data_IF_803208443112
#
_entry.id   IF_803208443112
#
_cell.length_a   1.000
_cell.length_b   1.000
_cell.length_c   1.000
_cell.angle_alpha   90.00
_cell.angle_beta   90.00
_cell.angle_gamma   90.00
#
_symmetry.space_group_name_H-M   'P 1'
#
loop_
_entity.id
_entity.type
_entity.pdbx_description
1 polymer ?
#
# COMPACT_ATOMS: atom_id res chain seq x y z
N UNK A 1 -17.72 22.30 -4.23
CA UNK A 1 -17.66 23.03 -2.99
C UNK A 1 -16.41 23.37 -2.46
N UNK A 2 -15.82 24.13 -1.92
CA UNK A 2 -14.51 24.63 -1.15
C UNK A 2 -14.35 23.93 0.14
N UNK A 3 -13.79 22.55 0.62
CA UNK A 3 -13.72 22.58 2.38
C UNK A 3 -13.26 23.46 3.03
N UNK A 4 -13.81 23.82 4.29
CA UNK A 4 -13.73 24.63 5.50
C UNK A 4 -12.59 24.33 6.14
N UNK A 5 -11.69 25.27 6.72
CA UNK A 5 -10.71 24.79 7.69
C UNK A 5 -10.88 23.70 8.44
N UNK A 6 -12.04 23.33 9.33
CA UNK A 6 -12.73 22.48 9.94
C UNK A 6 -13.05 21.48 9.24
N UNK A 7 -13.57 21.64 7.87
CA UNK A 7 -13.90 20.07 7.13
C UNK A 7 -12.51 19.41 6.76
N UNK A 8 -11.05 20.26 6.40
CA UNK A 8 -10.40 19.99 5.92
C UNK A 8 -9.33 19.45 7.19
N UNK A 9 -9.10 19.37 8.03
CA UNK A 9 -8.53 19.16 9.22
C UNK A 9 -9.01 17.51 9.62
N UNK A 10 -10.27 17.62 9.44
CA UNK A 10 -11.45 16.62 9.82
C UNK A 10 -10.97 15.30 8.77
N UNK A 11 -11.25 15.89 7.52
CA UNK A 11 -10.43 14.87 6.26
C UNK A 11 -8.85 14.34 6.44
N UNK A 12 -8.18 15.24 6.81
CA UNK A 12 -7.06 15.16 7.35
C UNK A 12 -6.86 13.84 8.33
N UNK A 13 -7.37 14.49 9.75
CA UNK A 13 -7.30 13.43 10.42
C UNK A 13 -7.59 11.70 10.00
N UNK A 14 -8.87 12.11 9.00
CA UNK A 14 -9.40 10.38 8.21
C UNK A 14 -8.47 9.70 7.45
N UNK A 15 -7.79 10.66 6.02
CA UNK A 15 -7.40 9.67 4.98
C UNK A 15 -5.87 9.41 6.10
N UNK A 16 -4.99 9.44 7.07
CA UNK A 16 -4.31 9.64 8.36
C UNK A 16 -4.60 8.23 8.86
N UNK A 17 -5.28 8.06 9.58
CA UNK A 17 -6.01 6.85 10.06
C UNK A 17 -6.36 5.93 9.21
N UNK A 18 -6.88 5.98 7.70
CA UNK A 18 -6.84 5.31 6.79
C UNK A 18 -5.54 4.45 6.55
N UNK A 19 -4.71 5.55 6.36
CA UNK A 19 -3.27 4.74 5.81
C UNK A 19 -2.80 4.58 7.05
N UNK A 20 -3.05 4.28 8.40
CA UNK A 20 -2.30 3.61 9.82
C UNK A 20 -1.25 4.64 10.33
N UNK A 21 -1.43 6.30 9.62
CA UNK A 21 -0.35 7.15 9.56
C UNK A 21 -0.34 7.61 11.19
N UNK A 22 0.11 7.93 12.28
CA UNK A 22 0.27 8.60 13.62
C UNK A 22 0.05 10.22 13.04
N UNK A 23 0.46 10.84 12.01
CA UNK A 23 0.65 11.68 11.56
C UNK A 23 0.93 12.48 10.06
N UNK A 24 1.51 13.45 9.09
CA UNK A 24 1.60 13.41 8.37
C UNK A 24 3.38 14.00 8.01
N UNK A 25 3.64 13.10 6.96
CA UNK A 25 4.78 12.68 7.36
C UNK A 25 5.87 14.21 6.57
N UNK A 26 6.72 14.00 7.05
CA UNK A 26 7.34 15.37 6.56
C UNK A 26 8.62 15.08 5.34
N UNK A 27 8.44 14.51 4.46
CA UNK A 27 9.96 14.19 3.85
C UNK A 27 10.71 15.43 3.28
N UNK A 28 12.01 15.11 3.55
CA UNK A 28 13.01 16.39 2.72
C UNK A 28 12.60 16.60 2.05
N UNK A 29 12.87 17.71 1.31
CA UNK A 29 12.78 18.58 0.28
C UNK A 29 13.55 17.67 -0.60
N UNK A 30 13.28 17.29 -1.83
CA UNK A 30 13.84 16.53 -3.03
C UNK A 30 15.04 17.46 -3.40
N UNK A 31 16.00 17.17 -2.61
CA UNK A 31 17.71 17.45 -3.28
C UNK A 31 18.14 16.57 -4.28
N UNK A 32 17.53 15.57 -4.46
CA UNK A 32 18.07 14.52 -5.38
C UNK A 32 16.65 13.69 -6.42
N UNK A 33 17.05 13.82 -7.08
CA UNK A 33 16.22 12.62 -8.22
C UNK A 33 15.84 11.62 -7.16
N UNK A 34 14.50 10.94 -7.72
CA UNK A 34 13.89 9.65 -6.82
C UNK A 34 14.63 8.70 -7.14
N UNK A 35 14.37 7.88 -6.21
CA UNK A 35 15.14 6.31 -6.37
C UNK A 35 14.17 5.60 -6.97
N UNK A 36 14.66 4.30 -7.67
CA UNK A 36 14.11 3.28 -8.43
C UNK A 36 13.07 2.75 -7.46
N UNK A 37 12.56 2.77 -5.98
CA UNK A 37 11.51 2.29 -5.86
C UNK A 37 10.16 3.23 -5.87
N UNK A 38 10.15 4.86 -5.33
CA UNK A 38 9.15 5.30 -6.02
C UNK A 38 8.90 5.34 -7.44
N UNK A 39 9.92 5.32 -8.00
CA UNK A 39 9.35 5.09 -9.60
C UNK A 39 8.82 4.10 -9.66
N UNK A 40 8.64 3.25 -9.41
CA UNK A 40 8.48 1.78 -9.52
C UNK A 40 6.82 1.84 -9.18
N UNK A 41 6.73 2.25 -7.57
CA UNK A 41 4.99 2.58 -7.23
C UNK A 41 4.39 3.53 -7.88
N UNK A 42 5.17 4.59 -8.27
CA UNK A 42 4.19 5.62 -9.60
C UNK A 42 3.49 4.74 -11.09
N UNK A 43 4.59 3.98 -11.65
CA UNK A 43 4.35 2.77 -12.94
C UNK A 43 3.61 2.27 -12.05
N UNK A 44 3.99 1.56 -11.37
CA UNK A 44 2.13 0.99 -10.52
C UNK A 44 1.28 1.59 -10.69
N UNK A 45 0.73 2.53 -10.06
CA UNK A 45 -0.10 3.10 -9.55
C UNK A 45 -0.89 3.64 -11.45
N UNK A 46 0.27 4.41 -12.31
CA UNK A 46 -0.41 4.64 -13.64
C UNK A 46 -0.65 3.46 -14.46
N UNK A 47 -0.42 2.31 -14.04
CA UNK A 47 -0.32 0.90 -15.16
C UNK A 47 -2.50 0.50 -14.12
N UNK A 48 -2.35 0.33 -13.33
CA UNK A 48 -3.56 0.33 -12.43
C UNK A 48 -4.90 1.14 -12.39
N UNK A 49 -4.72 2.35 -12.77
CA UNK A 49 -5.42 3.79 -13.34
C UNK A 49 -6.19 3.70 -14.23
N UNK A 50 -5.24 3.40 -15.20
CA UNK A 50 -5.81 2.77 -17.03
C UNK A 50 -6.28 1.32 -16.88
N UNK A 51 -7.51 1.52 -16.75
CA UNK A 51 -8.50 0.63 -17.10
C UNK A 51 -8.32 -0.30 -18.15
N UNK A 52 -7.37 -1.79 -18.21
CA UNK A 52 -8.00 -2.90 -19.28
C UNK A 52 -6.57 -2.86 -20.02
N UNK A 53 -5.62 -2.23 -20.90
CA UNK A 53 -5.00 -2.95 -21.78
C UNK A 53 -3.50 -2.69 -21.46
N UNK A 54 -3.08 -2.33 -20.26
CA UNK A 54 -1.48 -2.93 -20.15
C UNK A 54 -2.09 -3.13 -18.81
N UNK A 55 -1.37 -4.68 -18.30
CA UNK A 55 -1.21 -5.59 -17.76
C UNK A 55 -0.45 -5.58 -16.87
N UNK A 56 -0.12 -4.83 -15.52
CA UNK A 56 1.52 -4.68 -14.77
C UNK A 56 2.17 -6.07 -15.22
N UNK A 57 3.13 -6.18 -14.93
CA UNK A 57 4.35 -7.18 -15.00
C UNK A 57 3.73 -8.06 -13.73
N UNK A 58 2.93 -7.37 -12.69
CA UNK A 58 2.23 -8.06 -10.89
C UNK A 58 0.93 -8.36 -11.80
N UNK A 59 0.11 -7.84 -12.74
CA UNK A 59 -1.16 -7.63 -12.49
C UNK A 59 -1.99 -8.62 -11.80
N UNK A 60 -1.44 -10.23 -11.97
CA UNK A 60 -2.64 -11.26 -10.70
C UNK A 60 -2.70 -10.73 -9.51
N UNK A 61 -0.80 -10.41 -9.13
CA UNK A 61 -0.41 -10.32 -7.22
C UNK A 61 -1.25 -8.78 -6.80
N UNK A 62 -1.30 -7.49 -7.72
CA UNK A 62 -1.88 -6.65 -7.78
C UNK A 62 -3.53 -6.51 -7.59
N UNK A 63 -3.90 -6.75 -8.28
CA UNK A 63 -5.99 -7.59 -8.54
C UNK A 63 -5.87 -8.08 -6.85
N UNK A 64 -5.14 -8.89 -6.06
CA UNK A 64 -5.23 -9.08 -4.73
C UNK A 64 -4.77 -8.56 -3.92
N UNK A 65 -4.05 -7.46 -3.57
CA UNK A 65 -4.02 -6.96 -2.38
C UNK A 65 -4.26 -5.67 -2.20
N UNK A 66 -4.80 -5.26 -1.17
CA UNK A 66 -5.51 -4.24 -0.31
C UNK A 66 -4.27 -2.71 -0.25
N UNK A 67 -2.62 -3.35 -0.02
CA UNK A 67 -2.12 -2.38 0.38
C UNK A 67 -0.55 -2.89 -0.24
N UNK A 68 -0.08 -2.22 -1.16
CA UNK A 68 1.25 -2.36 -2.09
C UNK A 68 2.78 -1.43 -1.33
N UNK A 69 3.49 -1.89 -0.56
CA UNK A 69 4.59 -1.06 -0.13
C UNK A 69 5.79 -1.65 -1.01
N UNK A 70 6.77 -0.49 -0.77
CA UNK A 70 8.39 -0.63 -1.34
C UNK A 70 9.46 -0.26 -0.35
N UNK A 71 10.35 -0.93 -0.28
CA UNK A 71 11.19 -0.67 1.04
C UNK A 71 12.59 -0.98 -0.35
N UNK A 72 13.45 0.21 0.54
CA UNK A 72 14.83 0.39 -0.06
C UNK A 72 15.78 -0.08 0.97
N UNK A 73 16.78 -0.52 -0.01
CA UNK A 73 17.73 -1.15 0.79
C UNK A 73 18.83 -0.18 1.72
N UNK A 74 18.17 -0.82 3.11
CA UNK A 74 19.20 -0.05 3.99
C UNK A 74 20.75 -0.47 4.22
N UNK A 75 21.45 -1.78 3.84
CA UNK A 75 22.59 -2.26 4.12
C UNK A 75 22.69 -2.94 3.04
N UNK A 76 24.21 -2.78 2.42
CA UNK A 76 24.43 -2.87 1.14
C UNK A 76 26.21 -3.61 1.71
N UNK A 77 26.68 -4.42 2.24
CA UNK A 77 27.30 -5.41 2.69
C UNK A 77 28.05 -6.52 1.43
N UNK A 78 29.18 -6.17 0.88
CA UNK A 78 29.44 -7.33 0.04
C UNK A 78 31.05 -7.85 0.66
N UNK A 79 30.98 -9.06 0.49
CA UNK A 79 32.65 -9.84 1.07
C UNK A 79 33.41 -9.30 -0.79
N UNK A 80 34.43 -8.39 0.06
CA UNK A 80 35.33 -7.64 -1.06
C UNK A 80 36.06 -8.97 -1.77
N UNK A 81 36.44 -8.45 -3.49
CA UNK A 81 37.59 -8.94 -3.73
C UNK A 81 38.88 -9.86 -3.30
N UNK A 82 39.18 -9.27 -2.31
CA UNK A 82 40.11 -9.31 -1.90
C UNK A 82 40.06 -10.53 -0.73
N UNK A 83 39.11 -11.46 -0.22
CA UNK A 83 38.91 -12.55 0.71
C UNK A 83 38.68 -13.77 -0.58
N UNK A 84 38.91 -14.90 0.29
CA UNK A 84 38.25 -16.25 -0.90
C UNK A 84 37.12 -16.20 -1.24
N UNK A 85 36.81 -16.75 -2.82
CA UNK A 85 35.35 -17.45 -2.78
C UNK A 85 34.68 -18.09 -1.64
N UNK A 86 33.42 -18.15 -1.51
CA UNK A 86 32.50 -17.46 -2.80
C UNK A 86 32.49 -15.72 -2.18
N UNK A 87 31.98 -15.54 -3.73
CA UNK A 87 31.27 -13.72 -3.68
C UNK A 87 30.42 -14.19 -3.56
N UNK A 88 29.47 -13.03 -2.55
CA UNK A 88 28.42 -13.00 -2.26
C UNK A 88 27.88 -11.51 -1.86
N UNK A 89 26.45 -10.53 -2.19
CA UNK A 89 26.18 -9.48 -1.85
C UNK A 89 24.77 -9.28 -0.77
N UNK A 90 24.93 -8.84 0.59
CA UNK A 90 23.61 -8.40 1.13
C UNK A 90 22.87 -7.89 0.78
N UNK A 91 21.33 -8.14 1.02
CA UNK A 91 20.34 -6.40 1.35
C UNK A 91 19.48 -6.78 2.54
N UNK A 92 19.57 -5.48 3.14
CA UNK A 92 18.37 -5.28 4.62
C UNK A 92 17.15 -4.34 3.93
N UNK A 93 16.32 -4.67 4.12
CA UNK A 93 15.28 -3.86 4.17
C UNK A 93 14.38 -4.03 5.43
N UNK A 94 14.06 -2.61 6.10
CA UNK A 94 13.22 -2.81 7.03
C UNK A 94 11.62 -2.63 7.01
N UNK A 95 10.77 -3.98 7.19
CA UNK A 95 9.54 -4.06 7.45
C UNK A 95 8.59 -3.50 8.44
N UNK A 96 9.48 -2.79 9.41
CA UNK A 96 8.96 -2.21 10.76
C UNK A 96 7.91 -1.57 10.44
N UNK A 97 7.60 -0.72 9.43
CA UNK A 97 6.43 0.32 9.10
C UNK A 97 5.00 -0.31 8.93
N UNK A 98 4.77 -1.84 8.81
CA UNK A 98 3.88 -2.38 8.46
C UNK A 98 2.63 -2.61 9.37
N UNK A 99 1.11 -2.33 9.20
CA UNK A 99 -0.19 -2.74 9.62
C UNK A 99 -0.04 -4.13 10.83
N UNK A 100 -0.12 -3.86 11.81
CA UNK A 100 -0.52 -5.12 12.29
C UNK A 100 -1.87 -5.75 12.35
N UNK A 101 -1.83 -6.95 11.73
CA UNK A 101 -3.17 -7.63 11.56
C UNK A 101 -3.15 -7.73 9.92
N UNK A 102 -2.14 -7.46 9.09
CA UNK A 102 -1.96 -7.66 7.13
C UNK A 102 -1.22 -9.21 7.25
N UNK A 103 -1.65 -9.83 6.10
CA UNK A 103 -1.20 -10.81 6.02
C UNK A 103 0.02 -10.53 4.48
N UNK A 104 0.96 -10.83 4.27
CA UNK A 104 2.11 -10.90 2.84
C UNK A 104 1.22 -11.77 1.75
N UNK A 105 0.76 -11.51 0.94
CA UNK A 105 0.15 -12.19 -0.24
C UNK A 105 1.11 -12.59 -1.15
N UNK A 106 2.45 -11.73 -1.72
CA UNK A 106 3.26 -11.79 -2.50
C UNK A 106 4.41 -11.16 -1.93
N UNK A 107 5.59 -11.15 -1.85
CA UNK A 107 7.42 -10.06 -1.93
C UNK A 107 8.08 -10.33 -3.19
N UNK A 108 8.38 -9.02 -3.70
CA UNK A 108 9.67 -9.63 -4.19
C UNK A 108 10.75 -8.97 -4.60
N UNK A 109 11.73 -9.12 -4.23
CA UNK A 109 13.18 -8.36 -4.32
C UNK A 109 13.56 -8.16 -5.65
N UNK A 110 13.72 -6.78 -5.98
CA UNK A 110 14.08 -6.26 -7.79
C UNK A 110 15.83 -5.62 -7.63
N UNK A 111 16.18 -6.12 -8.43
CA UNK A 111 17.96 -5.66 -8.84
C UNK A 111 17.70 -5.56 -10.08
N UNK A 112 18.45 -4.68 -10.60
CA UNK A 112 19.08 -4.13 -11.88
C UNK A 112 20.18 -4.73 -12.37
N UNK A 113 20.31 -5.41 -13.62
CA UNK A 113 21.53 -5.91 -14.20
C UNK A 113 21.68 -5.08 -15.84
N UNK A 114 22.68 -4.42 -15.15
CA UNK A 114 23.11 -3.24 -16.94
C UNK A 114 24.16 -4.55 -17.98
N UNK A 115 24.00 -4.38 -18.80
CA UNK A 115 24.79 -4.68 -20.26
C UNK A 115 26.01 -5.52 -19.82
N UNK A 116 26.14 -6.61 -19.81
CA UNK A 116 27.73 -6.88 -19.61
C UNK A 116 28.49 -7.47 -21.22
N UNK A 117 29.09 -6.23 -21.37
CA UNK A 117 29.84 -6.46 -22.99
C UNK A 117 30.89 -7.25 -23.20
N UNK A 118 30.80 -7.76 -24.57
CA UNK A 118 32.44 -8.47 -24.92
C UNK A 118 31.78 -9.85 -25.15
N UNK A 119 33.24 -10.81 -24.62
CA UNK A 119 32.91 -12.19 -24.76
C UNK A 119 32.63 -13.21 -23.64
N UNK A 120 31.58 -12.41 -22.79
CA UNK A 120 31.24 -13.11 -21.56
C UNK A 120 29.87 -12.72 -21.59
N UNK A 121 29.12 -11.77 -22.98
CA UNK A 121 28.31 -11.70 -23.30
C UNK A 121 26.99 -13.51 -23.25
N UNK A 122 27.84 -14.12 -23.89
CA UNK A 122 27.15 -15.18 -24.20
C UNK A 122 27.22 -16.56 -23.03
N UNK A 123 27.55 -16.36 -21.79
CA UNK A 123 27.38 -16.99 -20.74
C UNK A 123 25.96 -16.72 -20.08
N UNK A 124 25.84 -18.35 -19.33
CA UNK A 124 24.35 -17.95 -18.72
C UNK A 124 24.91 -17.51 -17.27
N UNK A 125 23.92 -17.00 -16.62
CA UNK A 125 24.40 -16.79 -14.69
C UNK A 125 23.07 -17.40 -14.21
N UNK A 126 23.63 -17.78 -13.43
CA UNK A 126 22.64 -18.72 -12.22
C UNK A 126 22.93 -17.72 -11.19
N UNK A 127 21.81 -16.70 -10.93
CA UNK A 127 21.71 -15.64 -9.85
C UNK A 127 20.93 -16.96 -8.70
N UNK A 128 21.84 -17.10 -7.14
CA UNK A 128 20.51 -17.01 -6.06
C UNK A 128 20.44 -16.52 -5.06
N UNK A 129 19.16 -16.46 -4.87
CA UNK A 129 18.84 -15.56 -3.52
C UNK A 129 18.29 -16.49 -2.54
N UNK A 130 18.98 -16.82 -0.94
CA UNK A 130 18.50 -16.80 0.23
C UNK A 130 18.19 -15.72 0.96
N UNK A 131 17.32 -16.09 2.02
CA UNK A 131 17.24 -15.61 3.49
C UNK A 131 18.81 -16.00 4.30
N UNK A 132 19.03 -15.73 5.56
CA UNK A 132 20.13 -15.29 6.40
C UNK A 132 18.83 -15.86 7.65
N UNK A 133 18.97 -16.93 8.10
CA UNK A 133 17.80 -17.61 9.32
C UNK A 133 19.23 -17.19 10.48
N UNK A 134 20.36 -17.20 10.78
CA UNK A 134 21.14 -16.95 11.77
C UNK A 134 22.44 -16.99 11.36
N UNK A 135 22.74 -15.60 11.90
CA UNK A 135 24.21 -15.30 12.30
C UNK A 135 25.11 -15.71 13.22
N UNK A 136 26.22 -16.67 12.72
CA UNK A 136 26.87 -17.01 13.39
C UNK A 136 28.63 -16.27 13.48
N UNK A 137 29.12 -16.01 14.61
CA UNK A 137 30.03 -14.94 15.10
C UNK A 137 31.20 -16.09 14.32
N UNK A 138 31.47 -17.22 14.26
CA UNK A 138 32.69 -17.94 14.24
C UNK A 138 32.14 -19.03 12.78
N UNK A 139 31.29 -18.46 11.59
CA UNK A 139 30.98 -19.46 11.08
C UNK A 139 30.07 -19.32 10.12
N UNK A 140 30.00 -19.85 8.66
CA UNK A 140 29.12 -19.52 8.12
C UNK A 140 27.67 -19.68 8.31
N UNK A 141 26.60 -18.32 8.02
CA UNK A 141 25.33 -17.85 8.03
C UNK A 141 24.34 -19.32 7.59
N UNK A 142 23.62 -19.57 8.68
CA UNK A 142 22.74 -20.84 8.22
C UNK A 142 21.14 -20.02 6.88
N UNK A 143 21.17 -20.65 5.83
CA UNK A 143 20.92 -20.05 4.81
C UNK A 143 19.74 -20.88 4.30
N UNK A 144 18.83 -20.53 3.82
CA UNK A 144 17.57 -20.78 3.19
C UNK A 144 16.79 -20.11 1.86
N UNK A 145 17.03 -21.20 0.70
CA UNK A 145 17.47 -20.76 -0.19
C UNK A 145 15.93 -19.99 -0.80
N UNK A 146 15.53 -18.96 -1.48
CA UNK A 146 14.30 -18.22 -1.92
C UNK A 146 14.02 -18.92 -3.02
N UNK A 147 14.71 -18.29 -3.99
CA UNK A 147 14.94 -18.18 -5.81
C UNK A 147 15.77 -18.35 -6.48
N UNK A 148 16.10 -18.79 -7.57
CA UNK A 148 17.03 -18.55 -8.01
C UNK A 148 16.40 -18.53 -9.63
N UNK A 149 17.29 -17.60 -10.39
CA UNK A 149 16.70 -17.36 -11.82
C UNK A 149 18.54 -17.48 -12.84
N UNK A 150 18.23 -18.07 -13.99
CA UNK A 150 18.93 -18.51 -15.14
C UNK A 150 18.99 -17.21 -16.00
N UNK A 151 19.78 -16.19 -15.96
CA UNK A 151 19.51 -14.99 -16.97
C UNK A 151 20.64 -15.07 -17.78
N UNK A 152 20.71 -15.09 -19.32
CA UNK A 152 21.79 -14.88 -20.39
C UNK A 152 22.82 -13.39 -19.16
N UNK A 153 24.42 -13.46 -19.60
CA UNK A 153 25.22 -12.21 -18.87
C UNK A 153 24.74 -10.89 -20.13
N UNK A 154 24.47 -11.63 -21.13
CA UNK A 154 24.39 -10.22 -22.12
C UNK A 154 22.65 -9.00 -21.84
N UNK A 155 22.01 -10.09 -20.95
CA UNK A 155 20.75 -8.86 -20.90
C UNK A 155 20.86 -8.24 -19.76
N UNK A 156 20.01 -6.89 -20.06
CA UNK A 156 20.01 -5.76 -19.50
C UNK A 156 18.35 -5.64 -19.10
N UNK A 157 18.46 -5.59 -17.78
CA UNK A 157 17.10 -5.02 -16.88
C UNK A 157 16.87 -5.60 -15.89
N UNK A 158 15.28 -5.61 -15.13
CA UNK A 158 15.00 -5.69 -13.70
C UNK A 158 14.92 -7.18 -13.78
N UNK A 159 15.69 -8.05 -12.42
CA UNK A 159 15.19 -9.13 -12.56
C UNK A 159 14.62 -8.81 -10.53
N UNK A 160 13.78 -9.96 -10.78
CA UNK A 160 12.80 -10.19 -9.35
C UNK A 160 12.51 -11.05 -9.27
N UNK A 161 13.06 -11.63 -7.95
CA UNK A 161 13.04 -12.62 -7.01
C UNK A 161 11.56 -12.25 -6.23
N UNK A 162 11.56 -13.76 -5.74
CA UNK A 162 10.63 -14.44 -4.67
C UNK A 162 11.03 -14.21 -3.63
N UNK A 163 10.87 -14.05 -2.79
CA UNK A 163 10.96 -13.24 -1.02
C UNK A 163 9.86 -13.51 -0.32
N UNK A 164 8.62 -13.74 -0.75
CA UNK A 164 7.31 -14.07 0.21
C UNK A 164 7.54 -14.68 1.34
N UNK A 165 7.87 -15.78 1.33
CA UNK A 165 7.99 -16.79 2.25
C UNK A 165 9.37 -16.13 3.25
N UNK A 166 10.28 -15.43 3.17
CA UNK A 166 11.23 -14.56 4.06
C UNK A 166 10.56 -13.37 4.66
N UNK A 167 9.52 -12.69 3.59
CA UNK A 167 8.50 -11.66 4.36
C UNK A 167 7.74 -11.90 5.04
N UNK A 168 6.95 -13.04 5.01
CA UNK A 168 6.00 -13.26 5.77
C UNK A 168 6.44 -14.07 7.32
N UNK A 169 7.94 -14.55 7.38
CA UNK A 169 8.73 -14.35 8.61
C UNK A 169 9.03 -13.59 9.38
N UNK A 170 9.21 -12.73 8.72
CA UNK A 170 10.01 -11.03 9.02
C UNK A 170 8.84 -10.56 9.78
N UNK A 171 8.03 -10.85 9.29
CA UNK A 171 6.77 -9.85 9.50
C UNK A 171 5.69 -10.46 11.46
N UNK A 172 6.19 -11.57 11.05
CA UNK A 172 5.52 -12.64 12.65
C UNK A 172 6.78 -12.44 13.59
N UNK A 173 8.24 -12.35 13.01
CA UNK A 173 9.03 -12.08 13.92
C UNK A 173 10.42 -10.94 13.71
N UNK A 174 9.96 -9.13 13.23
CA UNK A 174 11.07 -9.01 13.07
C UNK A 174 12.43 -8.88 13.61
N UNK A 175 12.95 -9.42 14.51
CA UNK A 175 14.32 -9.28 15.32
C UNK A 175 14.78 -10.49 14.44
N UNK A 176 14.39 -11.20 13.69
CA UNK A 176 14.81 -12.34 12.47
C UNK A 176 15.05 -12.06 11.23
N UNK A 177 14.94 -10.83 11.13
CA UNK A 177 14.94 -10.10 9.62
C UNK A 177 16.28 -9.50 9.62
N UNK A 178 17.38 -10.38 9.45
CA UNK A 178 18.64 -10.24 8.90
C UNK A 178 19.14 -9.76 7.53
N UNK A 179 18.33 -10.17 6.83
CA UNK A 179 18.42 -9.51 5.34
C UNK A 179 17.82 -10.81 4.45
N UNK A 180 18.82 -10.77 3.01
CA UNK A 180 18.86 -11.60 2.20
C UNK A 180 20.42 -11.96 1.56
N UNK A 181 20.94 -12.91 1.08
CA UNK A 181 22.14 -12.82 0.24
C UNK A 181 22.36 -13.51 -1.29
N UNK A 182 23.11 -12.84 -2.00
CA UNK A 182 22.36 -13.29 -3.44
C UNK A 182 24.13 -13.67 -3.80
N UNK A 183 23.96 -14.91 -4.72
CA UNK A 183 25.09 -15.28 -5.00
C UNK A 183 25.22 -15.49 -6.33
N UNK A 184 26.05 -15.09 -7.05
CA UNK A 184 26.15 -15.66 -8.95
C UNK A 184 27.32 -16.47 -9.01
N UNK A 185 26.49 -17.27 -10.10
CA UNK A 185 27.70 -18.58 -10.34
C UNK A 185 27.11 -18.70 -12.02
N UNK A 186 27.86 -19.37 -12.78
CA UNK A 186 28.01 -19.78 -14.14
C UNK A 186 27.80 -20.70 -14.50
N UNK A 187 27.71 -21.61 -15.58
CA UNK A 187 27.39 -23.27 -15.71
C UNK A 187 28.31 -23.84 -15.43
N UNK A 188 29.64 -23.60 -15.31
CA UNK A 188 30.75 -24.65 -14.44
C UNK A 188 30.64 -24.02 -12.83
N UNK A 189 29.51 -23.71 -12.67
CA UNK A 189 30.29 -23.42 -10.95
C UNK A 189 30.89 -22.62 -9.95
N UNK A 190 31.35 -22.05 -11.18
CA UNK A 190 32.51 -20.18 -11.02
C UNK A 190 31.29 -19.13 -9.99
N UNK A 191 32.04 -18.80 -8.77
CA UNK A 191 31.45 -17.78 -8.30
C UNK A 191 31.74 -16.72 -8.66
N UNK A 192 30.78 -15.63 -9.01
CA UNK A 192 31.07 -14.31 -9.53
C UNK A 192 30.83 -13.29 -8.77
N UNK A 193 31.47 -11.91 -8.94
CA UNK A 193 31.02 -10.82 -8.13
C UNK A 193 29.71 -10.68 -8.76
N UNK A 194 28.64 -10.03 -7.97
CA UNK A 194 27.74 -9.00 -8.30
C UNK A 194 27.72 -7.86 -9.25
N UNK A 195 28.82 -7.15 -9.02
CA UNK A 195 29.34 -5.82 -9.76
C UNK A 195 29.86 -5.86 -11.08
N UNK A 196 30.80 -7.70 -10.70
CA UNK A 196 31.43 -7.64 -12.42
C UNK A 196 30.13 -8.28 -13.43
N UNK A 197 29.14 -8.94 -12.89
CA UNK A 197 27.89 -9.19 -13.75
C UNK A 197 27.34 -8.10 -14.40
N UNK A 198 27.54 -7.00 -13.80
CA UNK A 198 26.26 -5.67 -14.14
C UNK A 198 25.01 -5.82 -13.17
N UNK A 199 25.26 -6.07 -11.70
CA UNK A 199 24.30 -6.18 -10.75
C UNK A 199 24.62 -4.58 -10.17
N UNK A 200 23.40 -3.83 -10.28
CA UNK A 200 23.17 -2.14 -9.61
C UNK A 200 22.76 -2.46 -7.85
N UNK A 201 24.75 -1.78 -7.51
CA UNK A 201 24.13 -1.88 -5.71
C UNK A 201 23.27 -0.25 -5.01
N UNK A 202 23.85 -0.49 -4.11
CA UNK A 202 22.95 0.96 -3.31
C UNK A 202 23.93 2.04 -4.00
N UNK A 203 25.30 1.72 -4.74
CA UNK A 203 26.40 2.55 -4.79
C UNK A 203 25.71 3.41 -6.43
N UNK A 204 25.17 2.38 -6.96
CA UNK A 204 24.78 2.75 -8.66
C UNK A 204 23.42 3.77 -8.76
N UNK A 205 23.57 3.87 -9.76
CA UNK A 205 22.47 5.05 -9.79
C UNK A 205 21.23 4.65 -9.16
N UNK A 206 20.82 6.19 -8.96
CA UNK A 206 19.46 6.11 -7.78
C UNK A 206 18.06 5.20 -8.52
N UNK A 207 18.23 5.89 -9.99
CA UNK A 207 17.01 4.99 -10.48
C UNK A 207 16.90 3.48 -10.85
N UNK A 208 18.33 2.88 -10.48
CA UNK A 208 18.44 1.21 -10.77
C UNK A 208 19.04 0.74 -9.86
N UNK A 209 18.70 1.32 -8.24
CA UNK A 209 19.21 0.63 -7.24
C UNK A 209 18.04 -0.50 -6.64
N UNK A 210 18.70 -1.20 -5.48
CA UNK A 210 17.80 -2.60 -5.43
C UNK A 210 16.62 -1.72 -4.34
N UNK A 211 15.21 -2.78 -4.60
CA UNK A 211 14.42 -2.08 -3.67
C UNK A 211 13.83 -3.58 -3.32
N UNK A 212 12.95 -3.52 -2.45
CA UNK A 212 11.77 -4.50 -2.29
C UNK A 212 10.82 -3.85 -2.59
N UNK A 213 9.77 -5.24 -3.01
CA UNK A 213 8.13 -4.70 -3.02
C UNK A 213 7.19 -5.68 -2.43
N UNK A 214 5.76 -5.13 -1.58
CA UNK A 214 5.31 -6.34 -1.03
C UNK A 214 4.11 -6.14 -1.18
N UNK A 215 3.18 -6.84 -1.47
CA UNK A 215 1.53 -6.82 -1.23
C UNK A 215 1.03 -7.10 0.03
N UNK A 216 -0.05 -6.70 0.63
CA UNK A 216 -0.70 -6.84 1.84
C UNK A 216 -2.35 -7.46 1.57
N UNK A 217 -2.62 -7.93 1.99
CA UNK A 217 -4.09 -8.12 2.13
C UNK A 217 -4.54 -8.54 3.22
N UNK A 218 -5.72 -7.09 4.13
CA UNK A 218 -6.24 -7.41 5.47
C UNK A 218 -6.85 -8.59 5.77
N UNK A 219 -6.71 -8.77 7.03
CA UNK A 219 -6.88 -10.16 7.55
C UNK A 219 -8.71 -9.80 8.19
N UNK A 220 -9.60 -9.71 6.79
CA UNK A 220 -11.29 -9.07 7.39
C UNK A 220 -11.31 -9.23 8.65
N UNK A 221 -11.32 -7.41 9.24
CA UNK A 221 -12.04 -7.22 10.38
C UNK A 221 -11.91 -5.12 10.15
N UNK A 222 -12.67 -4.90 8.87
CA UNK A 222 -12.44 -3.44 9.15
C UNK A 222 -12.99 -2.92 10.02
N UNK A 223 -12.44 -2.37 11.30
CA UNK A 223 -13.19 -1.73 12.05
C UNK A 223 -13.38 -0.18 10.93
N UNK A 224 -14.09 0.27 10.07
CA UNK A 224 -14.36 1.27 9.98
C UNK A 224 -15.25 1.91 11.12
N UNK A 225 -14.48 2.80 11.13
CA UNK A 225 -15.52 3.67 12.40
C UNK A 225 -16.67 4.29 11.37
N UNK A 226 -17.61 4.12 12.03
CA UNK A 226 -18.89 4.44 11.16
C UNK A 226 -18.35 6.36 11.17
N UNK A 227 -18.37 6.80 9.86
CA UNK A 227 -18.21 8.26 9.73
C UNK A 227 -19.43 8.53 10.53
N UNK A 228 -18.55 9.14 11.97
CA UNK A 228 -18.99 9.92 12.73
C UNK A 228 -19.57 11.70 11.82
N UNK A 229 -20.69 11.38 11.51
CA UNK A 229 -21.10 12.58 10.35
C UNK A 229 -21.81 13.24 11.79
N UNK A 230 -20.82 14.49 12.25
CA UNK A 230 -21.39 15.86 13.52
C UNK A 230 -22.45 16.04 13.23
N UNK A 231 -23.46 15.21 14.18
CA UNK A 231 -25.29 15.80 13.94
C UNK A 231 -24.56 17.53 13.51
N UNK A 232 -25.34 18.11 12.62
CA UNK A 232 -25.54 19.71 12.67
C UNK A 232 -26.82 19.83 13.92
N UNK A 233 -26.11 21.18 14.63
CA UNK A 233 -27.06 21.16 15.30
C UNK A 233 -28.17 21.16 15.18
N UNK A 234 -29.43 20.68 14.76
CA UNK A 234 -30.43 20.53 14.79
C UNK A 234 -31.20 21.72 15.58
N UNK A 235 -31.52 22.55 14.64
CA UNK A 235 -33.22 23.26 15.25
C UNK A 235 -33.89 23.24 16.51
N UNK A 236 -34.09 23.17 17.44
CA UNK A 236 -34.93 22.78 18.08
C UNK A 236 -36.20 23.14 17.61
N UNK A 237 -36.98 21.94 17.33
CA UNK A 237 -38.81 22.19 16.70
C UNK A 237 -39.23 21.89 18.55
N UNK A 238 -40.46 22.75 19.00
CA UNK A 238 -41.38 22.66 19.93
C UNK A 238 -41.35 20.96 20.06
N UNK A 239 -42.01 20.48 21.10
CA UNK A 239 -42.53 19.17 21.76
C UNK A 239 -44.07 19.59 21.75
N UNK A 240 -44.77 19.04 20.88
CA UNK A 240 -45.87 18.72 21.23
C UNK A 240 -46.47 17.28 20.86
N UNK A 241 -47.60 16.60 22.05
CA UNK A 241 -48.08 15.18 22.51
C UNK A 241 -47.85 13.89 21.36
N UNK A 242 -48.34 13.22 21.76
CA UNK A 242 -48.43 12.08 20.58
C UNK A 242 -49.41 11.86 20.21
N UNK A 243 -50.17 10.97 18.90
CA UNK A 243 -50.94 10.49 18.33
C UNK A 243 -50.72 8.73 18.08
N UNK A 244 -50.62 8.02 18.56
CA UNK A 244 -51.54 6.80 18.01
C UNK A 244 -51.33 6.70 16.69
N UNK A 245 -51.08 6.13 16.06
CA UNK A 245 -50.97 5.25 14.50
C UNK A 245 -51.99 5.20 13.69
N UNK A 246 -52.50 6.42 12.89
CA UNK A 246 -53.51 6.17 11.45
C UNK A 246 -52.46 6.06 10.89
N UNK A 247 -53.25 5.06 10.30
CA UNK A 247 -52.31 4.51 9.22
C UNK A 247 -53.22 5.20 7.72
N UNK A 248 -52.87 6.67 7.48
CA UNK A 248 -53.74 7.08 6.38
C UNK A 248 -52.28 7.99 5.46
N UNK A 249 -52.32 7.49 4.22
CA UNK A 249 -51.69 8.18 3.35
C UNK A 249 -51.69 9.54 3.20
N UNK A 250 -51.00 10.18 3.45
CA UNK A 250 -50.71 11.71 3.85
C UNK A 250 -49.24 12.09 3.18
N UNK A 251 -49.64 12.12 1.55
CA UNK A 251 -48.74 12.75 0.73
C UNK A 251 -47.73 13.50 1.31
N UNK A 252 -46.84 13.92 1.46
CA UNK A 252 -46.01 14.58 1.89
C UNK A 252 -45.99 16.45 1.43
N UNK A 253 -47.03 17.00 2.03
CA UNK A 253 -46.92 18.44 1.84
C UNK A 253 -46.10 19.24 2.45
N UNK A 254 -45.02 20.02 1.57
CA UNK A 254 -44.10 20.69 1.73
C UNK A 254 -43.63 21.03 3.23
N UNK A 255 -42.54 20.23 3.49
CA UNK A 255 -41.67 20.89 4.16
C UNK A 255 -40.11 20.86 3.16
N UNK A 256 -39.65 22.32 3.09
CA UNK A 256 -38.97 22.76 1.70
C UNK A 256 -37.25 22.02 1.98
N UNK A 257 -37.16 21.23 2.70
CA UNK A 257 -36.18 20.59 3.19
C UNK A 257 -36.26 19.84 1.75
N UNK A 258 -34.72 19.79 1.36
CA UNK A 258 -34.29 18.71 -0.11
C UNK A 258 -33.96 17.59 0.78
N UNK A 259 -34.21 16.37 0.00
CA UNK A 259 -34.44 15.05 0.34
C UNK A 259 -32.91 14.99 0.52
N UNK A 260 -32.23 13.92 1.36
CA UNK A 260 -30.91 13.38 1.49
C UNK A 260 -30.38 12.71 0.47
N UNK A 261 -29.25 13.23 -0.31
CA UNK A 261 -28.90 12.77 -1.46
C UNK A 261 -27.38 12.96 -1.36
N UNK A 262 -26.25 11.83 -2.16
CA UNK A 262 -25.32 12.25 -2.65
C UNK A 262 -25.01 13.03 -3.20
N UNK A 263 -23.88 14.02 -3.05
CA UNK A 263 -23.55 15.05 -3.39
C UNK A 263 -22.11 15.29 -3.76
N UNK A 264 -21.55 15.78 -4.60
CA UNK A 264 -20.34 15.89 -5.61
C UNK A 264 -19.27 16.50 -4.35
N UNK A 265 -18.10 16.01 -4.05
CA UNK A 265 -16.96 16.55 -3.25
C UNK A 265 -15.78 15.87 -4.06
N UNK A 266 -15.13 16.80 -4.35
CA UNK A 266 -13.51 16.11 -4.95
C UNK A 266 -12.39 17.24 -3.89
N UNK A 267 -11.45 15.89 -3.03
CA UNK A 267 -10.31 16.30 -2.33
C UNK A 267 -9.15 15.99 -3.37
N UNK A 268 -8.99 17.79 -3.31
CA UNK A 268 -7.52 17.91 -3.72
C UNK A 268 -6.67 17.79 -3.20
N UNK A 269 -5.51 16.58 -3.28
CA UNK A 269 -4.33 16.75 -2.10
C UNK A 269 -3.45 18.39 -2.27
N UNK A 270 -3.49 18.72 -2.70
CA UNK A 270 -2.93 20.25 -3.08
C UNK A 270 -3.89 21.21 -2.19
N UNK A 271 -5.11 20.50 -1.99
CA UNK A 271 -5.60 22.06 -1.33
C UNK A 271 -5.79 21.32 0.47
N UNK A 272 -5.34 20.71 0.71
CA UNK A 272 -4.57 19.72 1.24
C UNK A 272 -3.30 19.77 2.09
N UNK A 273 -2.38 20.71 1.30
CA UNK A 273 -0.88 21.17 1.43
C UNK A 273 -0.52 19.60 1.63
N UNK A 274 -0.97 18.34 0.89
CA UNK A 274 -0.03 17.38 0.78
C UNK A 274 0.67 16.74 -0.32
N UNK A 275 0.94 17.88 -0.99
CA UNK A 275 1.43 17.59 -2.60
C UNK A 275 3.22 16.89 -2.48
N UNK A 276 3.82 17.71 -0.98
CA UNK A 276 5.45 17.41 -0.85
C UNK A 276 5.30 15.56 -0.33
N UNK A 277 4.37 14.93 0.01
CA UNK A 277 4.46 13.45 0.22
C UNK A 277 3.65 13.06 -0.35
N UNK A 278 2.30 13.19 -0.41
CA UNK A 278 1.24 12.39 -1.58
C UNK A 278 1.58 12.39 -3.06
N UNK A 279 2.37 11.87 -4.05
CA UNK A 279 2.77 11.69 -5.00
C UNK A 279 1.68 11.60 -6.04
N UNK A 280 0.73 10.62 -6.01
CA UNK A 280 -0.35 9.98 -6.88
C UNK A 280 -1.91 9.41 -6.00
N UNK A 281 -2.80 9.69 -6.31
CA UNK A 281 -3.74 10.49 -7.02
C UNK A 281 -3.25 12.29 -7.14
N UNK A 282 -4.11 13.08 -7.89
CA UNK A 282 -3.88 14.56 -7.39
C UNK A 282 -4.67 14.98 -6.68
N UNK A 283 -5.85 13.84 -6.61
CA UNK A 283 -7.03 13.89 -5.74
C UNK A 283 -8.09 12.69 -5.62
N UNK A 284 -9.20 12.83 -5.11
CA UNK A 284 -10.39 11.51 -5.16
C UNK A 284 -11.51 12.50 -4.54
N UNK A 285 -12.55 11.99 -5.28
CA UNK A 285 -13.77 12.19 -5.16
C UNK A 285 -14.40 11.34 -4.03
N UNK A 286 -14.41 12.28 -2.86
CA UNK A 286 -14.66 11.45 -2.12
C UNK A 286 -16.55 11.48 -1.79
N UNK A 287 -17.44 12.64 -2.29
CA UNK A 287 -18.58 12.61 -2.15
C UNK A 287 -19.32 12.79 -0.86
N UNK A 288 -20.73 13.42 -0.49
CA UNK A 288 -20.95 13.31 0.87
C UNK A 288 -22.69 13.26 0.89
N UNK A 289 -23.24 12.84 1.62
CA UNK A 289 -24.15 12.81 1.97
C UNK A 289 -24.81 14.14 3.08
N UNK A 290 -26.48 14.74 1.88
CA UNK A 290 -26.67 16.20 2.53
C UNK A 290 -28.23 16.07 1.98
N UNK A 291 -29.03 16.30 3.29
CA UNK A 291 -30.30 16.34 3.24
C UNK A 291 -31.39 16.17 4.38
N UNK A 292 -32.77 15.74 3.88
CA UNK A 292 -33.56 15.26 5.58
C UNK A 292 -33.73 13.69 4.92
N UNK A 293 -33.53 13.21 5.19
CA UNK A 293 -34.17 11.23 5.51
C UNK A 293 -35.55 11.56 6.15
N UNK A 294 -36.45 11.29 5.49
CA UNK A 294 -37.82 11.38 5.89
C UNK A 294 -38.26 9.82 6.55
N UNK A 295 -39.30 9.31 7.10
CA UNK A 295 -39.49 7.94 7.26
C UNK A 295 -41.19 8.11 6.97
N UNK A 296 -41.67 7.15 6.23
CA UNK A 296 -40.94 5.78 5.73
C UNK A 296 -39.62 6.16 4.89
N UNK A 297 -38.86 5.52 4.68
CA UNK A 297 -37.81 5.75 3.53
C UNK A 297 -38.49 5.63 1.65
N UNK A 298 -38.65 6.48 1.73
CA UNK A 298 -39.51 6.61 0.44
C UNK A 298 -38.56 5.57 -0.68
N UNK A 299 -39.56 5.31 -1.55
CA UNK A 299 -39.05 3.72 -2.25
C UNK A 299 -37.43 4.30 -3.52
N UNK A 300 -37.37 5.58 -3.34
CA UNK A 300 -36.15 5.75 -4.11
C UNK A 300 -34.90 5.68 -3.41
N UNK A 301 -35.20 5.48 -2.27
CA UNK A 301 -33.67 5.24 -1.62
C UNK A 301 -33.30 4.01 -1.26
N UNK A 302 -34.04 2.62 -2.15
CA UNK A 302 -33.72 1.42 -2.16
C UNK A 302 -32.99 0.65 -1.01
N UNK A 303 -33.44 0.95 0.40
CA UNK A 303 -33.28 1.14 1.28
C UNK A 303 -32.84 -0.59 1.80
N UNK A 304 -32.14 -0.77 2.91
CA UNK A 304 -31.90 -2.59 2.84
C UNK A 304 -32.91 -2.53 4.07
N UNK A 305 -33.24 -4.34 4.29
CA UNK A 305 -34.28 -4.50 5.34
C UNK A 305 -33.52 -4.28 6.89
N UNK A 306 -31.73 -4.00 6.58
CA UNK A 306 -31.21 -3.77 8.00
C UNK A 306 -31.46 -2.01 8.71
N UNK A 307 -31.14 -1.40 7.38
CA UNK A 307 -31.63 0.07 7.11
C UNK A 307 -33.26 0.46 7.68
N UNK A 308 -33.93 -0.08 7.05
CA UNK A 308 -35.13 0.38 7.64
C UNK A 308 -35.36 -0.40 9.12
N UNK A 309 -34.84 -1.23 9.56
CA UNK A 309 -34.91 -1.83 11.00
C UNK A 309 -34.46 -0.98 12.27
N UNK A 310 -33.03 -0.35 11.67
CA UNK A 310 -32.14 0.63 12.03
C UNK A 310 -32.88 1.73 12.42
N UNK A 311 -34.02 2.54 11.08
CA UNK A 311 -34.31 3.07 11.43
C UNK A 311 -35.78 3.34 12.42
N UNK A 312 -36.34 2.38 12.76
CA UNK A 312 -37.32 1.99 13.44
C UNK A 312 -37.29 2.00 14.70
N UNK A 313 -36.11 1.48 15.55
CA UNK A 313 -35.13 1.08 16.48
C UNK A 313 -34.67 1.83 17.31
N UNK A 314 -34.22 3.45 16.52
CA UNK A 314 -33.28 4.27 16.68
C UNK A 314 -33.88 5.30 17.17
N UNK A 315 -35.10 5.84 17.27
CA UNK A 315 -36.60 6.95 17.36
C UNK A 315 -36.78 5.71 19.30
N UNK A 316 -37.02 4.49 19.12
CA UNK A 316 -37.54 3.73 20.50
C UNK A 316 -36.51 3.89 21.66
N UNK A 317 -35.40 3.78 20.66
CA UNK A 317 -34.14 3.85 21.81
C UNK A 317 -33.81 5.09 22.70
N UNK A 318 -34.27 6.32 22.26
CA UNK A 318 -34.65 7.57 22.36
C UNK A 318 -35.58 8.10 23.52
N UNK A 319 -36.53 6.74 23.05
CA UNK A 319 -38.19 6.98 24.31
C UNK A 319 -37.57 6.60 25.82
N UNK A 320 -36.62 5.91 26.22
CA UNK A 320 -35.99 4.94 27.19
C UNK A 320 -34.78 5.29 27.70
N UNK A 321 -34.79 6.85 28.52
CA UNK A 321 -34.16 7.35 29.19
C UNK A 321 -34.61 8.47 29.80
#
# INVERSE_FOLDING_TARGET
>A
RRLSIREKKEMQKEILSILGLPGRPRPHLPLRPPSSAPLFMLDLYHAMATDGTHTPPLGIMVSEADTVMSFVNLVEQERDLLQPRPYWKEFRFDLTPLPQGETVTAAEFRIYKTLTMGQKANRTLHISVYQIQKENRHREPDLVLLDVQSVPAGQEGWLAFDVTTASNHWLLNPRSNLGIRLYVETEEDRSLSAGWIGLVGRRGPRSKQPFMVTFFRENQVPCRPPRAAKPHPRKKKPKYDLPVPSIQNKSPINSGGQPCKKHELYVSFSDLGWKDWVLAPPGYSAYYCDGECFYPLGSCMNATNHALIQQVVSPLRRSVV
#
